data_IF_463556204774
#
_entry.id   IF_463556204774
#
_cell.length_a   1.000
_cell.length_b   1.000
_cell.length_c   1.000
_cell.angle_alpha   90.00
_cell.angle_beta   90.00
_cell.angle_gamma   90.00
#
_symmetry.space_group_name_H-M   'P 1'
#
loop_
_entity.id
_entity.type
_entity.pdbx_description
1 polymer ?
#
# COMPACT_ATOMS: atom_id res chain seq x y z
N UNK A 1 3.71 -20.16 17.52
CA UNK A 1 4.30 -18.96 17.97
C UNK A 1 3.67 -17.66 16.81
N UNK A 2 2.86 -16.80 16.91
CA UNK A 2 2.16 -16.09 16.10
C UNK A 2 3.39 -14.50 15.91
N UNK A 3 4.17 -14.81 15.15
CA UNK A 3 4.92 -13.70 14.98
C UNK A 3 4.27 -12.96 13.67
N UNK A 4 2.77 -12.27 13.93
CA UNK A 4 2.50 -11.71 12.78
C UNK A 4 3.69 -10.12 12.51
N UNK A 5 4.05 -10.03 11.23
CA UNK A 5 4.88 -8.57 11.17
C UNK A 5 4.41 -7.22 11.80
N UNK A 6 3.42 -7.40 12.17
CA UNK A 6 3.49 -6.30 13.15
C UNK A 6 3.25 -6.21 14.34
N UNK A 7 3.55 -7.58 14.92
CA UNK A 7 3.04 -7.85 16.08
C UNK A 7 3.92 -6.76 17.28
N UNK A 8 4.45 -6.39 17.23
CA UNK A 8 5.71 -5.74 17.99
C UNK A 8 5.69 -4.07 17.70
N UNK A 9 4.35 -3.52 16.94
CA UNK A 9 4.34 -2.47 16.72
C UNK A 9 2.50 -2.09 17.21
N UNK A 10 2.45 -1.04 17.97
CA UNK A 10 1.65 -0.50 18.82
C UNK A 10 0.09 -0.31 17.92
N UNK A 11 -0.79 -1.02 18.35
CA UNK A 11 -2.05 -0.94 17.44
C UNK A 11 -2.70 0.52 17.24
N UNK A 12 -2.34 1.38 18.62
CA UNK A 12 -2.06 3.38 18.52
C UNK A 12 -1.40 3.45 16.95
N UNK A 13 -0.48 3.26 16.68
CA UNK A 13 0.24 3.82 16.23
C UNK A 13 -0.33 3.38 14.45
N UNK A 14 -0.39 1.80 14.66
CA UNK A 14 -1.13 1.55 13.13
C UNK A 14 -2.37 1.96 12.82
N UNK A 15 -3.51 2.33 13.92
CA UNK A 15 -4.46 3.16 13.71
C UNK A 15 -4.01 4.25 13.18
N UNK A 16 -3.01 5.03 13.59
CA UNK A 16 -2.74 6.34 12.89
C UNK A 16 -2.36 6.55 11.69
N UNK A 17 -1.12 5.68 11.35
CA UNK A 17 -0.69 5.35 10.01
C UNK A 17 -1.80 5.06 8.94
N UNK A 18 -3.18 4.23 9.22
CA UNK A 18 -4.01 3.94 8.76
C UNK A 18 -4.95 5.00 8.33
N UNK A 19 -5.07 6.24 9.31
CA UNK A 19 -6.05 7.39 8.57
C UNK A 19 -4.51 8.09 7.75
N UNK A 20 -3.60 8.50 7.99
CA UNK A 20 -2.82 9.13 7.22
C UNK A 20 -2.54 8.09 5.51
N UNK A 21 -2.51 7.15 5.71
CA UNK A 21 -2.00 6.57 4.53
C UNK A 21 -3.42 6.62 3.26
N UNK A 22 -4.75 6.45 4.40
CA UNK A 22 -6.26 6.28 3.17
C UNK A 22 -6.13 7.59 3.13
N UNK A 23 -6.30 9.21 3.84
CA UNK A 23 -6.13 9.85 3.37
C UNK A 23 -5.00 10.29 2.12
N UNK A 24 -3.96 10.17 2.12
CA UNK A 24 -3.42 10.51 0.66
C UNK A 24 -3.92 9.13 -0.75
N UNK A 25 -3.85 7.89 -0.16
CA UNK A 25 -4.32 7.05 -1.52
C UNK A 25 -6.12 7.48 -1.98
N UNK A 26 -6.93 7.93 -1.42
CA UNK A 26 -7.74 8.84 -1.36
C UNK A 26 -7.60 10.20 -2.46
N UNK A 27 -6.83 11.66 -1.56
CA UNK A 27 -6.03 12.40 -2.17
C UNK A 27 -6.07 11.91 -3.16
N UNK A 28 -5.27 11.17 -4.15
CA UNK A 28 -4.20 10.72 -5.01
C UNK A 28 -5.39 10.13 -6.11
N UNK A 29 -6.20 9.72 -5.63
CA UNK A 29 -7.22 8.93 -6.80
C UNK A 29 -8.00 10.23 -7.30
N UNK A 30 -8.31 10.90 -6.56
CA UNK A 30 -9.39 12.23 -6.66
C UNK A 30 -9.01 13.17 -7.63
N UNK A 31 -6.99 13.54 -7.54
CA UNK A 31 -6.49 14.37 -8.13
C UNK A 31 -6.07 13.32 -9.30
N UNK A 32 -5.96 12.13 -9.76
CA UNK A 32 -6.20 11.16 -10.98
C UNK A 32 -7.21 11.43 -11.56
N UNK A 33 -8.29 11.05 -11.05
CA UNK A 33 -9.68 11.71 -11.79
C UNK A 33 -9.73 13.12 -12.82
N UNK A 34 -9.42 14.03 -11.27
CA UNK A 34 -9.14 15.57 -12.09
C UNK A 34 -8.11 15.62 -13.00
N UNK A 35 -7.18 15.18 -13.12
CA UNK A 35 -6.25 14.72 -14.60
C UNK A 35 -7.23 14.35 -15.93
N UNK A 36 -7.69 13.44 -15.13
CA UNK A 36 -8.42 12.38 -16.24
C UNK A 36 -9.42 13.62 -16.70
N UNK A 37 -10.15 14.16 -16.51
CA UNK A 37 -11.29 15.52 -16.34
C UNK A 37 -10.88 16.42 -16.91
N UNK A 38 -9.65 16.67 -17.14
CA UNK A 38 -9.17 18.22 -17.21
C UNK A 38 -9.61 19.25 -16.60
N UNK A 39 -9.72 19.19 -14.99
CA UNK A 39 -10.35 20.27 -14.26
C UNK A 39 -9.16 21.55 -14.29
N UNK A 40 -10.40 22.56 -14.08
CA UNK A 40 -9.41 23.88 -14.17
C UNK A 40 -8.49 24.08 -12.62
N UNK A 41 -8.95 23.26 -11.67
CA UNK A 41 -8.63 23.62 -10.89
C UNK A 41 -7.57 22.53 -10.14
N UNK A 42 -6.82 21.81 -10.89
CA UNK A 42 -5.99 20.75 -11.12
C UNK A 42 -4.56 21.07 -10.63
N UNK A 43 -4.14 21.81 -10.74
CA UNK A 43 -2.80 22.70 -10.82
C UNK A 43 -2.70 23.08 -9.49
N UNK A 44 -4.11 24.00 -8.65
CA UNK A 44 -4.23 24.07 -7.28
C UNK A 44 -3.77 22.57 -6.38
N UNK A 45 -4.71 21.90 -6.91
CA UNK A 45 -4.69 21.22 -5.47
C UNK A 45 -3.72 19.96 -6.04
N UNK A 46 -2.63 19.78 -7.20
CA UNK A 46 -2.03 19.42 -7.45
C UNK A 46 -0.95 19.59 -6.02
N UNK A 47 -0.48 21.20 -6.21
CA UNK A 47 0.45 21.82 -5.35
C UNK A 47 0.13 21.67 -4.13
N UNK A 48 -1.14 21.47 -3.45
CA UNK A 48 -1.22 21.56 -2.29
C UNK A 48 -0.33 19.29 -2.14
N UNK A 49 -1.37 18.68 -2.79
CA UNK A 49 -0.84 17.76 -2.59
C UNK A 49 0.55 16.85 -2.43
N UNK A 50 1.17 17.25 -3.50
CA UNK A 50 2.81 17.64 -3.77
C UNK A 50 3.23 17.78 -2.35
N UNK A 51 2.69 19.08 -1.44
CA UNK A 51 3.03 19.20 -0.59
C UNK A 51 3.02 18.88 0.47
N UNK A 52 1.52 18.11 0.67
CA UNK A 52 1.05 17.17 1.76
C UNK A 52 1.96 15.58 1.68
N UNK A 53 2.45 14.99 0.11
CA UNK A 53 3.50 13.91 -0.02
C UNK A 53 4.72 14.23 0.59
N UNK A 54 5.25 14.97 0.54
CA UNK A 54 6.47 16.14 1.53
C UNK A 54 5.99 15.73 2.34
N UNK A 55 5.00 16.31 3.34
CA UNK A 55 5.09 16.19 4.84
C UNK A 55 4.86 14.57 5.22
N UNK A 56 4.30 13.66 4.57
CA UNK A 56 3.97 12.72 4.14
C UNK A 56 5.81 11.79 4.59
N UNK A 57 6.24 12.25 4.02
CA UNK A 57 7.50 11.64 3.25
C UNK A 57 8.77 12.44 4.71
N UNK A 58 8.02 13.22 4.80
CA UNK A 58 9.08 13.93 6.07
C UNK A 58 8.63 13.04 7.72
N UNK A 59 6.94 12.59 7.89
CA UNK A 59 6.72 12.07 8.96
C UNK A 59 7.03 10.55 8.82
N UNK A 60 7.38 9.79 7.96
CA UNK A 60 7.64 8.20 7.84
C UNK A 60 9.28 8.16 7.05
N UNK A 61 9.89 7.72 7.64
CA UNK A 61 11.28 8.18 6.77
C UNK A 61 11.63 6.71 6.29
N UNK A 62 10.76 6.08 6.05
CA UNK A 62 11.55 4.48 6.00
C UNK A 62 10.48 3.80 4.75
N UNK A 63 9.78 4.95 4.64
CA UNK A 63 8.64 4.76 3.14
C UNK A 63 8.38 6.27 2.47
N UNK A 64 8.16 6.01 1.33
CA UNK A 64 8.22 7.44 0.33
C UNK A 64 6.82 6.96 -0.55
N UNK A 65 6.53 7.76 -0.52
CA UNK A 65 5.09 8.19 -1.56
C UNK A 65 5.82 9.66 -2.55
N UNK A 66 5.44 9.10 -4.00
CA UNK A 66 5.64 9.85 -4.55
C UNK A 66 4.60 9.56 -6.12
N UNK A 67 4.20 10.96 -6.56
CA UNK A 67 3.51 11.03 -8.25
C UNK A 67 3.93 10.50 -8.72
N UNK A 68 3.91 10.08 -9.93
CA UNK A 68 4.09 10.17 -11.25
C UNK A 68 3.26 10.06 -12.42
N UNK A 69 3.09 11.28 -13.15
CA UNK A 69 2.39 11.33 -14.27
C UNK A 69 2.78 10.75 -15.09
N UNK A 70 1.71 10.15 -15.72
CA UNK A 70 1.44 9.33 -17.03
C UNK A 70 0.91 10.02 -18.26
N UNK A 71 0.64 9.73 -19.58
CA UNK A 71 -0.34 10.73 -20.85
C UNK A 71 -2.05 10.74 -20.20
N UNK A 72 -2.18 9.82 -19.36
CA UNK A 72 -3.54 9.57 -19.43
C UNK A 72 -3.86 9.32 -17.52
N UNK A 73 -3.34 9.26 -17.23
CA UNK A 73 -3.26 8.80 -15.78
C UNK A 73 -1.94 9.71 -14.94
N UNK A 74 -2.24 9.82 -13.37
CA UNK A 74 -1.08 10.34 -12.06
C UNK A 74 -1.73 8.90 -11.22
N UNK A 75 0.14 8.23 -11.22
CA UNK A 75 0.01 7.19 -10.11
C UNK A 75 0.44 7.66 -8.54
N UNK A 76 0.16 7.24 -7.71
CA UNK A 76 0.43 7.64 -6.49
C UNK A 76 1.73 6.15 -6.16
N UNK A 77 2.91 6.33 -6.41
CA UNK A 77 3.53 5.14 -5.93
C UNK A 77 3.79 4.79 -4.54
N UNK A 78 3.79 3.77 -3.96
CA UNK A 78 4.50 3.71 -2.85
C UNK A 78 6.17 2.81 -2.80
N UNK A 79 6.95 3.93 -2.32
CA UNK A 79 8.30 3.13 -1.97
C UNK A 79 8.77 2.79 -1.15
N UNK A 80 9.30 1.58 -0.76
CA UNK A 80 9.68 0.72 0.62
C UNK A 80 11.35 1.37 0.51
N UNK A 81 11.87 1.41 1.75
CA UNK A 81 13.55 1.89 1.65
C UNK A 81 14.60 0.56 1.89
N UNK A 82 14.41 0.03 0.84
CA UNK A 82 14.99 -1.06 0.47
C UNK A 82 16.17 -1.64 -0.50
N UNK A 83 17.08 -1.87 -0.59
CA UNK A 83 17.90 -1.98 -1.29
C UNK A 83 17.73 -2.78 -2.82
N UNK A 84 17.34 -4.34 -2.43
CA UNK A 84 16.55 -5.15 -3.42
C UNK A 84 15.25 -5.86 -3.12
N UNK A 85 14.60 -5.92 -3.86
CA UNK A 85 12.94 -7.39 -3.39
C UNK A 85 13.51 -8.24 -2.61
N UNK A 86 14.72 -8.54 -2.87
CA UNK A 86 14.80 -9.61 -1.76
C UNK A 86 15.45 -9.25 -0.35
N UNK A 87 15.75 -7.86 0.15
CA UNK A 87 15.87 -7.29 1.28
C UNK A 87 14.57 -7.18 1.74
N UNK A 88 13.25 -6.79 0.69
CA UNK A 88 12.60 -6.42 1.10
C UNK A 88 11.44 -8.24 1.49
N UNK A 89 11.24 -8.87 0.58
CA UNK A 89 11.32 -10.05 1.02
C UNK A 89 11.54 -10.66 2.41
N UNK A 90 13.14 -11.04 2.78
CA UNK A 90 13.81 -11.04 3.96
C UNK A 90 13.39 -10.73 5.17
N UNK A 91 12.97 -9.18 4.98
CA UNK A 91 13.30 -8.51 6.31
C UNK A 91 11.81 -8.25 7.03
N UNK A 92 10.94 -8.85 5.50
CA UNK A 92 9.29 -8.59 5.88
C UNK A 92 8.48 -9.34 5.17
N UNK A 93 8.47 -9.60 4.00
CA UNK A 93 7.44 -9.82 3.50
C UNK A 93 7.30 -11.71 3.50
N UNK A 94 8.59 -12.20 3.76
CA UNK A 94 8.21 -13.44 4.54
C UNK A 94 7.55 -13.64 5.92
N UNK A 95 7.64 -12.96 6.31
CA UNK A 95 6.92 -12.82 7.94
C UNK A 95 5.40 -12.34 8.22
N UNK A 96 5.21 -12.24 6.56
CA UNK A 96 3.68 -12.20 6.32
C UNK A 96 2.95 -13.63 7.02
N UNK A 97 1.78 -13.48 8.24
CA UNK A 97 1.50 -15.35 8.34
C UNK A 97 0.44 -15.85 6.80
N UNK A 98 1.05 -16.72 6.00
CA UNK A 98 0.05 -17.43 4.91
C UNK A 98 0.92 -17.15 3.66
N UNK A 99 2.37 -16.88 3.64
CA UNK A 99 2.64 -17.08 2.77
C UNK A 99 2.90 -18.55 1.79
N UNK A 100 2.30 -18.67 1.04
CA UNK A 100 2.04 -19.96 -0.15
C UNK A 100 3.48 -20.08 -1.01
N UNK A 101 3.45 -18.98 -1.48
CA UNK A 101 4.84 -19.41 -2.93
C UNK A 101 5.27 -18.13 -3.17
N UNK A 102 6.39 -17.81 -3.93
CA UNK A 102 7.12 -16.54 -4.86
C UNK A 102 7.38 -16.97 -6.30
N UNK A 103 7.75 -16.15 -7.00
CA UNK A 103 8.03 -15.99 -8.61
C UNK A 103 9.04 -15.49 -8.97
N UNK A 104 9.83 -14.96 -9.67
CA UNK A 104 10.05 -13.93 -10.57
C UNK A 104 9.33 -13.25 -11.72
N UNK A 105 8.47 -14.29 -12.17
CA UNK A 105 7.64 -14.16 -13.22
C UNK A 105 6.53 -14.80 -13.87
N UNK A 106 5.97 -15.31 -12.95
CA UNK A 106 4.32 -15.56 -12.42
C UNK A 106 3.87 -16.16 -10.74
N UNK A 107 3.21 -16.06 -10.33
CA UNK A 107 2.44 -16.14 -9.41
C UNK A 107 2.78 -17.75 -9.21
N UNK A 108 2.57 -18.46 -8.02
CA UNK A 108 2.59 -19.78 -7.85
C UNK A 108 3.30 -20.58 -8.01
N UNK A 109 4.80 -20.06 -8.58
CA UNK A 109 6.25 -20.39 -8.74
C UNK A 109 7.12 -21.32 -8.06
N UNK A 110 7.13 -20.92 -7.21
CA UNK A 110 7.95 -22.00 -6.09
C UNK A 110 7.10 -21.96 -5.31
N UNK A 111 6.83 -22.76 -4.52
CA UNK A 111 5.51 -23.24 -3.25
C UNK A 111 6.72 -23.61 -2.12
N UNK A 112 5.87 -22.71 -0.45
CA UNK A 112 6.78 -23.13 0.36
C UNK A 112 7.01 -24.50 1.14
N UNK A 113 5.80 -25.67 0.40
CA UNK A 113 6.38 -26.77 0.52
C UNK A 113 7.34 -27.76 -0.10
N UNK A 114 8.23 -26.89 -1.05
CA UNK A 114 9.29 -27.21 -1.60
C UNK A 114 10.88 -26.82 -1.46
N UNK A 115 10.98 -26.53 0.17
CA UNK A 115 12.15 -25.44 0.37
C UNK A 115 12.96 -25.19 -0.95
N UNK A 116 13.51 -26.35 -1.49
CA UNK A 116 14.86 -26.76 -2.70
C UNK A 116 14.62 -25.27 -4.21
N UNK A 117 12.91 -25.75 -4.28
CA UNK A 117 12.72 -24.77 -5.43
C UNK A 117 12.54 -23.79 -4.63
N UNK A 118 11.87 -23.30 -3.50
CA UNK A 118 11.62 -22.24 -2.85
C UNK A 118 13.19 -20.88 -2.83
N UNK A 119 13.93 -21.46 -1.97
CA UNK A 119 15.15 -21.12 -2.12
C UNK A 119 15.93 -20.66 -3.36
N UNK A 120 15.98 -21.84 -4.28
CA UNK A 120 16.11 -21.18 -5.73
C UNK A 120 15.76 -20.36 -6.34
N UNK A 121 14.36 -19.83 -6.33
CA UNK A 121 13.60 -19.35 -6.73
C UNK A 121 13.73 -17.33 -6.20
N UNK A 122 14.25 -17.69 -5.03
CA UNK A 122 14.33 -16.51 -3.73
C UNK A 122 15.64 -15.87 -4.72
N UNK A 123 16.86 -17.00 -4.53
CA UNK A 123 18.05 -16.55 -5.38
C UNK A 123 17.97 -15.81 -6.44
N UNK A 124 16.99 -16.30 -7.47
CA UNK A 124 17.02 -15.82 -8.53
C UNK A 124 16.36 -13.86 -9.21
N UNK A 125 16.18 -13.42 -7.66
CA UNK A 125 15.20 -12.07 -7.30
C UNK A 125 15.81 -11.19 -7.78
N UNK A 126 15.92 -10.70 -8.85
CA UNK A 126 16.84 -9.48 -8.97
C UNK A 126 16.02 -8.11 -8.93
N UNK A 127 15.14 -8.16 -9.56
CA UNK A 127 14.33 -6.69 -9.99
C UNK A 127 12.48 -6.75 -9.65
N UNK A 128 12.15 -7.92 -9.58
CA UNK A 128 10.97 -8.12 -9.44
C UNK A 128 10.45 -9.46 -8.41
N UNK A 129 9.30 -9.42 -8.01
CA UNK A 129 8.95 -10.53 -6.88
C UNK A 129 7.68 -10.31 -6.86
N UNK A 130 7.45 -11.82 -7.26
CA UNK A 130 5.68 -11.69 -6.64
C UNK A 130 5.36 -13.28 -5.62
N UNK A 131 4.68 -12.31 -4.39
CA UNK A 131 4.40 -13.46 -3.49
C UNK A 131 2.84 -13.45 -3.34
N UNK A 132 2.50 -14.84 -3.35
CA UNK A 132 1.33 -15.40 -2.85
C UNK A 132 1.32 -15.61 -1.64
N UNK A 133 -0.09 -15.24 -0.69
CA UNK A 133 -0.53 -15.51 0.52
C UNK A 133 -1.90 -16.35 0.74
N UNK A 134 -1.93 -17.11 0.99
CA UNK A 134 -3.23 -17.84 1.80
C UNK A 134 -3.56 -17.35 3.00
N UNK A 135 -4.58 -17.33 2.93
CA UNK A 135 -6.00 -16.98 3.98
C UNK A 135 -7.18 -17.66 4.35
N UNK A 136 -7.19 -18.57 5.32
CA UNK A 136 -8.72 -19.34 5.10
C UNK A 136 -9.89 -18.54 5.29
N UNK A 137 -10.16 -16.96 5.34
CA UNK A 137 -11.01 -16.09 5.11
C UNK A 137 -11.19 -15.43 3.81
N UNK A 138 -10.19 -15.21 3.16
CA UNK A 138 -10.01 -14.01 2.14
C UNK A 138 -9.66 -14.73 0.89
N UNK A 139 -9.54 -16.00 0.66
CA UNK A 139 -8.35 -16.62 -0.43
C UNK A 139 -7.19 -16.38 -0.26
N UNK A 140 -6.66 -16.07 -1.16
CA UNK A 140 -5.52 -16.30 -1.81
C UNK A 140 -5.28 -14.82 -2.40
N UNK A 141 -4.56 -14.22 -1.84
CA UNK A 141 -3.88 -12.79 -1.65
C UNK A 141 -2.05 -12.71 -2.87
N UNK A 142 -2.03 -11.65 -3.58
CA UNK A 142 -0.86 -11.62 -4.33
C UNK A 142 -0.09 -10.37 -4.41
N UNK A 143 0.88 -10.38 -3.45
CA UNK A 143 1.90 -8.93 -3.50
C UNK A 143 2.23 -8.90 -4.50
N UNK A 144 2.81 -7.55 -5.41
CA UNK A 144 3.76 -7.08 -6.08
C UNK A 144 5.04 -6.40 -5.69
N UNK A 145 6.28 -6.59 -5.82
CA UNK A 145 7.16 -5.77 -5.42
C UNK A 145 8.16 -5.80 -6.73
N UNK A 146 8.87 -4.30 -6.86
CA UNK A 146 9.73 -4.10 -8.09
C UNK A 146 10.93 -3.10 -7.81
N UNK A 147 11.60 -3.49 -7.49
CA UNK A 147 12.81 -2.31 -7.43
C UNK A 147 12.87 -1.20 -8.47
N UNK A 148 12.89 0.05 -8.17
CA UNK A 148 12.82 0.94 -8.82
C UNK A 148 13.96 1.85 -8.76
N UNK A 149 14.57 1.48 -10.20
CA UNK A 149 16.18 2.11 -10.07
C UNK A 149 16.23 3.30 -10.17
N UNK A 150 15.68 4.51 -11.07
CA UNK A 150 15.74 5.55 -10.49
C UNK A 150 15.34 6.38 -9.05
N UNK A 151 14.85 4.98 -8.16
CA UNK A 151 14.58 6.38 -6.97
C UNK A 151 15.69 5.10 -5.88
N UNK A 152 16.50 3.79 -6.50
CA UNK A 152 16.87 3.01 -5.92
C UNK A 152 16.17 2.51 -4.56
N UNK A 153 14.70 1.66 -4.80
CA UNK A 153 13.86 1.91 -3.87
C UNK A 153 13.10 0.39 -4.50
N UNK A 154 12.49 -0.34 -3.49
CA UNK A 154 11.54 -0.95 -3.55
C UNK A 154 10.01 -0.54 -3.69
N UNK A 155 9.51 -0.44 -5.15
CA UNK A 155 8.42 -0.13 -5.23
C UNK A 155 7.06 -1.36 -4.74
N UNK A 156 6.38 -1.45 -3.69
CA UNK A 156 5.37 -1.89 -3.91
C UNK A 156 4.02 -1.70 -4.76
N UNK A 157 3.52 -2.44 -5.48
CA UNK A 157 2.65 -2.59 -6.63
C UNK A 157 1.20 -2.70 -5.77
N UNK A 158 0.27 -2.35 -5.70
CA UNK A 158 -1.35 -1.94 -4.90
C UNK A 158 -2.09 -2.28 -5.53
N UNK A 159 -3.22 -2.41 -5.20
CA UNK A 159 -4.76 -2.17 -5.42
C UNK A 159 -5.57 -1.49 -4.23
N UNK A 160 -6.13 -0.77 -4.64
CA UNK A 160 -7.14 0.28 -3.35
C UNK A 160 -7.52 -0.88 -2.60
N UNK A 161 -8.19 -1.64 -3.23
CA UNK A 161 -9.32 -2.25 -2.30
C UNK A 161 -8.55 -3.21 -0.95
N UNK A 162 -7.00 -4.06 -2.08
CA UNK A 162 -6.47 -4.93 -0.86
C UNK A 162 -5.60 -3.74 0.33
N UNK A 163 -5.08 -2.63 -0.42
CA UNK A 163 -4.22 -1.92 0.87
C UNK A 163 -5.15 -1.38 1.73
N UNK A 164 -6.50 -0.95 1.82
CA UNK A 164 -7.27 -0.75 2.27
C UNK A 164 -7.76 -1.80 3.90
N UNK A 165 -7.58 -3.05 3.61
CA UNK A 165 -7.52 -3.86 4.65
C UNK A 165 -6.29 -4.38 5.18
N UNK A 166 -6.70 -3.91 6.38
CA UNK A 166 -5.92 -4.10 7.69
C UNK A 166 -4.86 -5.45 7.74
N UNK A 167 -5.44 -6.37 7.09
CA UNK A 167 -5.33 -7.62 6.99
C UNK A 167 -4.40 -7.87 5.53
N UNK A 168 -4.24 -6.96 4.70
CA UNK A 168 -3.58 -7.41 3.67
C UNK A 168 -2.12 -7.06 4.07
N UNK A 169 -1.73 -8.61 2.90
CA UNK A 169 -0.10 -7.94 3.07
C UNK A 169 -0.04 -6.51 2.37
N UNK A 170 -0.02 -6.05 1.54
CA UNK A 170 -0.06 -4.81 0.95
C UNK A 170 0.10 -3.71 2.06
N UNK A 171 -0.95 -3.76 2.90
CA UNK A 171 -1.24 -2.90 3.86
C UNK A 171 -0.21 -3.63 5.27
N UNK A 172 0.05 -4.80 5.33
CA UNK A 172 1.00 -4.82 6.39
C UNK A 172 2.47 -4.67 6.03
N UNK A 173 2.90 -4.95 4.70
CA UNK A 173 4.24 -4.41 4.30
C UNK A 173 4.54 -2.85 4.83
N UNK A 174 3.44 -2.12 3.78
CA UNK A 174 3.27 -0.55 3.80
C UNK A 174 3.72 0.58 5.73
N UNK A 175 2.49 -0.68 6.47
CA UNK A 175 2.84 -0.34 7.64
C UNK A 175 4.24 -0.52 8.43
N UNK A 176 4.33 -1.67 8.08
CA UNK A 176 5.84 -2.40 8.62
C UNK A 176 6.94 -1.19 8.07
N UNK A 177 7.17 -0.81 7.23
CA UNK A 177 8.26 -0.08 6.62
C UNK A 177 7.42 1.75 7.40
N UNK A 178 6.29 2.47 7.71
CA UNK A 178 6.19 3.46 8.03
C UNK A 178 6.11 3.28 9.53
N UNK A 179 6.29 2.33 10.23
CA UNK A 179 6.71 1.98 11.82
C UNK A 179 7.66 1.69 12.62
N UNK A 180 8.21 0.72 11.58
CA UNK A 180 9.62 -0.15 12.03
C UNK A 180 10.89 0.57 12.36
N UNK A 181 10.71 1.97 12.56
CA UNK A 181 11.41 2.89 13.40
C UNK A 181 10.38 4.40 13.49
N UNK A 182 11.02 5.28 14.34
CA UNK A 182 10.09 6.28 15.03
C UNK A 182 10.21 7.53 14.06
N UNK A 183 8.73 7.41 14.12
CA UNK A 183 8.05 8.49 13.27
C UNK A 183 7.32 9.90 13.71
N UNK A 184 7.52 11.09 13.35
CA UNK A 184 7.12 12.15 13.59
C UNK A 184 5.74 12.57 14.13
N UNK A 185 5.33 12.31 15.27
CA UNK A 185 3.62 12.55 15.68
C UNK A 185 3.22 13.71 15.62
N UNK A 186 4.37 15.18 15.61
CA UNK A 186 3.84 16.23 15.91
C UNK A 186 2.92 16.30 14.32
N UNK A 187 3.39 15.81 13.52
CA UNK A 187 2.82 15.67 11.67
C UNK A 187 1.05 15.25 11.52
N UNK A 188 0.09 16.01 11.43
CA UNK A 188 -1.06 15.53 11.06
C UNK A 188 -1.14 15.79 9.90
N UNK A 189 -0.99 14.59 9.57
CA UNK A 189 -1.37 14.69 7.92
C UNK A 189 -2.68 14.46 7.42
N UNK A 190 -3.67 13.88 8.27
CA UNK A 190 -4.84 13.10 8.10
C UNK A 190 -5.92 14.78 8.05
N UNK A 191 -5.65 15.54 9.07
CA UNK A 191 -6.55 16.98 9.32
C UNK A 191 -5.80 17.93 8.23
N UNK A 192 -5.03 18.04 8.21
CA UNK A 192 -4.27 18.42 6.60
C UNK A 192 -5.03 18.32 5.19
N UNK A 193 -4.89 16.71 5.27
CA UNK A 193 -5.79 16.15 4.06
C UNK A 193 -6.76 16.55 4.09
N UNK A 194 -7.56 16.33 4.86
CA UNK A 194 -9.23 17.14 4.86
C UNK A 194 -9.20 18.36 4.06
N UNK A 195 -8.13 19.37 4.43
CA UNK A 195 -7.98 20.67 4.09
C UNK A 195 -8.48 20.38 2.63
N UNK A 196 -8.37 19.87 1.82
CA UNK A 196 -8.16 19.48 0.32
C UNK A 196 -9.39 18.90 0.01
N UNK A 197 -10.45 19.25 0.48
CA UNK A 197 -12.10 19.23 0.01
C UNK A 197 -12.34 17.38 -0.20
N UNK A 198 -12.09 16.88 -0.53
CA UNK A 198 -11.90 15.58 -1.37
C UNK A 198 -12.72 14.47 0.04
N UNK A 199 -13.78 15.22 0.18
CA UNK A 199 -14.46 14.61 1.49
C UNK A 199 -15.20 13.22 1.08
N UNK A 200 -15.66 13.33 -0.16
CA UNK A 200 -16.60 12.08 -1.14
C UNK A 200 -15.90 10.85 -1.28
N UNK A 201 -15.31 9.84 -0.56
CA UNK A 201 -15.14 9.00 -0.97
C UNK A 201 -16.08 8.00 0.56
N UNK A 202 -17.21 7.77 0.46
CA UNK A 202 -17.88 6.21 0.69
C UNK A 202 -17.03 5.22 1.05
N UNK A 203 -16.60 4.74 1.41
CA UNK A 203 -15.73 3.80 1.21
C UNK A 203 -16.02 2.20 0.45
N UNK A 204 -15.83 1.41 0.12
CA UNK A 204 -16.62 0.61 -0.56
C UNK A 204 -17.87 -0.34 0.88
N UNK A 205 -17.33 -0.12 1.89
CA UNK A 205 -17.99 -0.76 2.93
C UNK A 205 -19.34 0.36 3.64
N UNK A 206 -18.80 1.78 3.61
CA UNK A 206 -19.72 3.05 3.56
C UNK A 206 -20.68 3.14 2.73
N UNK A 207 -20.31 2.88 1.61
CA UNK A 207 -21.61 2.85 -0.03
C UNK A 207 -21.69 1.96 0.06
N UNK A 208 -21.88 0.25 0.78
CA UNK A 208 -22.55 -0.58 0.76
C UNK A 208 -23.45 -0.10 1.82
N UNK A 209 -23.10 0.36 2.87
CA UNK A 209 -23.81 0.74 4.30
C UNK A 209 -24.74 1.73 3.79
N UNK A 210 -24.39 2.93 3.07
CA UNK A 210 -25.56 3.78 2.42
C UNK A 210 -26.34 3.10 1.18
N UNK A 211 -26.15 2.26 0.56
CA UNK A 211 -27.09 1.79 -0.26
C UNK A 211 -27.91 0.74 0.36
N UNK A 212 -27.24 0.01 1.54
CA UNK A 212 -28.21 -0.74 2.28
C UNK A 212 -29.17 -0.13 2.93
N UNK A 213 -28.98 1.40 3.27
CA UNK A 213 -29.68 1.77 4.52
C UNK A 213 -30.84 3.03 3.53
N UNK A 214 -30.54 2.45 2.37
CA UNK A 214 -31.37 3.65 1.48
C UNK A 214 -32.00 3.00 0.26
N UNK A 215 -31.92 1.93 0.13
CA UNK A 215 -32.14 1.48 -1.34
C UNK A 215 -32.42 -0.17 -0.87
N UNK A 216 -33.90 -0.54 -0.57
CA UNK A 216 -35.20 -1.76 0.28
C UNK A 216 -34.70 -2.84 -0.61
N UNK A 217 -34.33 -2.66 -1.89
CA UNK A 217 -34.36 -3.84 -3.17
C UNK A 217 -33.04 -4.44 -3.47
N UNK A 218 -32.12 -4.10 -2.82
CA UNK A 218 -30.93 -4.77 -3.01
C UNK A 218 -30.53 -5.96 -2.36
N UNK A 219 -31.81 -7.02 -1.77
CA UNK A 219 -31.95 -7.94 -1.90
C UNK A 219 -32.28 -9.04 -2.50
N UNK A 220 -32.36 -8.77 -3.75
CA UNK A 220 -32.26 -10.79 -4.46
C UNK A 220 -30.95 -10.87 -5.14
#
# INVERSE_FOLDING_TARGET
MNNTLLASINKKAINEFRKDLLQMLRIGKEIDRYYAGSHSDLNTYMKKFISLIDTFNKKYKNIKMKIVKRTSEIDLKILLNEKSVRDCFENAASKIIGLQSLGVSKFGAAMVSDPGAFSKEAEKTKNKLYITYYSPQTGTTTVFLQYEKKEKKVQLVYGLEEIENETSPEFQLTAYYALNQPYNKKINLHDEGATLGFSSWQTHIEKAAYFRKFDPHMTE
#
